data_IF_280208304310
#
_entry.id   IF_280208304310
#
_cell.length_a   1.000
_cell.length_b   1.000
_cell.length_c   1.000
_cell.angle_alpha   90.00
_cell.angle_beta   90.00
_cell.angle_gamma   90.00
#
_symmetry.space_group_name_H-M   'P 1'
#
loop_
_entity.id
_entity.type
_entity.pdbx_description
1 polymer ?
#
# COMPACT_ATOMS: atom_id res chain seq x y z
N UNK A 1 -14.71 -45.45 -24.13
CA UNK A 1 -14.39 -44.54 -23.70
C UNK A 1 -15.24 -43.43 -23.07
N UNK A 2 -14.91 -43.37 -21.78
CA UNK A 2 -16.38 -42.32 -21.29
C UNK A 2 -15.05 -41.37 -20.64
N UNK A 3 -15.01 -40.18 -21.19
CA UNK A 3 -14.73 -39.18 -19.72
C UNK A 3 -15.41 -37.78 -20.03
N UNK A 4 -16.60 -37.56 -19.64
CA UNK A 4 -17.45 -36.13 -19.70
C UNK A 4 -16.32 -34.89 -19.22
N UNK A 5 -16.02 -34.16 -20.13
CA UNK A 5 -15.49 -32.51 -20.08
C UNK A 5 -17.09 -31.62 -19.80
N UNK A 6 -17.27 -31.42 -18.03
CA UNK A 6 -18.41 -30.56 -17.90
C UNK A 6 -17.93 -30.49 -16.47
N UNK A 7 -17.12 -29.77 -15.98
CA UNK A 7 -17.36 -29.04 -14.43
C UNK A 7 -17.59 -27.65 -14.62
N UNK A 8 -19.01 -27.91 -14.55
CA UNK A 8 -19.80 -26.51 -14.27
C UNK A 8 -19.30 -25.55 -12.45
N UNK A 9 -18.30 -24.79 -13.21
CA UNK A 9 -18.24 -23.48 -11.87
C UNK A 9 -19.20 -23.19 -11.18
N UNK A 10 -19.76 -23.09 -10.39
CA UNK A 10 -20.92 -22.36 -9.17
C UNK A 10 -20.73 -21.31 -9.61
N UNK A 11 -22.08 -20.69 -9.85
CA UNK A 11 -22.64 -19.25 -9.47
C UNK A 11 -22.50 -18.85 -8.13
N UNK A 12 -21.37 -18.00 -7.64
CA UNK A 12 -21.94 -17.61 -5.96
C UNK A 12 -22.15 -16.32 -6.05
N UNK A 13 -23.24 -16.41 -5.48
CA UNK A 13 -24.13 -15.14 -4.74
C UNK A 13 -23.34 -13.65 -4.84
N UNK A 14 -24.41 -13.28 -5.37
CA UNK A 14 -24.52 -11.63 -5.12
C UNK A 14 -24.41 -11.10 -3.67
N UNK A 15 -23.31 -10.58 -3.20
CA UNK A 15 -22.70 -9.85 -1.91
C UNK A 15 -21.87 -9.24 -1.95
N UNK A 16 -21.81 -7.69 -2.15
CA UNK A 16 -20.66 -6.82 -2.50
C UNK A 16 -19.13 -7.47 -1.78
N UNK A 17 -18.73 -7.72 -3.11
CA UNK A 17 -17.15 -8.16 -2.67
C UNK A 17 -16.29 -7.06 -3.53
N UNK A 18 -16.23 -5.97 -2.74
CA UNK A 18 -14.98 -4.88 -3.17
C UNK A 18 -13.30 -5.48 -2.61
N UNK A 19 -13.29 -6.22 -3.09
CA UNK A 19 -11.58 -6.59 -2.65
C UNK A 19 -10.21 -6.19 -4.11
N UNK A 20 -10.23 -4.84 -4.14
CA UNK A 20 -9.28 -4.55 -4.37
C UNK A 20 -7.74 -4.12 -3.82
N UNK A 21 -7.72 -5.75 -3.52
CA UNK A 21 -6.11 -6.77 -3.10
C UNK A 21 -5.52 -6.73 -4.66
N UNK A 22 -3.85 -6.10 -4.33
CA UNK A 22 -3.32 -7.13 -5.70
C UNK A 22 -2.20 -7.85 -5.10
N UNK A 23 -2.36 -8.51 -6.15
CA UNK A 23 -0.92 -9.81 -6.08
C UNK A 23 0.46 -9.14 -6.92
N UNK A 24 1.71 -10.01 -6.14
CA UNK A 24 3.06 -9.72 -6.84
C UNK A 24 3.38 -10.96 -6.77
N UNK A 25 3.56 -11.27 -8.08
CA UNK A 25 4.50 -12.97 -8.55
C UNK A 25 5.68 -12.72 -8.93
N UNK A 26 6.24 -13.19 -8.67
CA UNK A 26 8.22 -13.08 -9.12
C UNK A 26 8.47 -13.63 -10.28
N UNK A 27 8.48 -12.42 -11.76
CA UNK A 27 8.97 -12.84 -12.93
C UNK A 27 10.17 -13.70 -12.68
N UNK A 28 10.60 -14.34 -13.74
CA UNK A 28 11.82 -15.32 -14.10
C UNK A 28 13.02 -14.16 -14.03
N UNK A 29 12.44 -13.15 -15.13
CA UNK A 29 13.89 -12.26 -15.28
C UNK A 29 13.32 -10.79 -15.25
N UNK A 30 14.32 -10.42 -15.44
CA UNK A 30 13.50 -8.22 -15.65
C UNK A 30 14.86 -7.93 -16.45
N UNK A 31 13.85 -7.25 -17.54
CA UNK A 31 14.48 -7.03 -18.82
C UNK A 31 14.41 -5.47 -19.12
N UNK A 32 13.53 -4.70 -17.89
CA UNK A 32 13.92 -3.27 -18.35
C UNK A 32 13.65 -2.68 -16.85
N UNK A 33 13.98 -1.53 -16.53
CA UNK A 33 13.02 -1.04 -15.05
C UNK A 33 12.31 -0.72 -15.24
N UNK A 34 11.36 -0.48 -14.78
CA UNK A 34 9.60 -0.19 -13.88
C UNK A 34 9.70 -0.05 -12.92
N UNK A 35 7.93 0.60 -12.84
CA UNK A 35 7.38 1.24 -11.75
C UNK A 35 6.33 0.99 -11.64
N UNK A 36 5.86 0.23 -10.84
CA UNK A 36 4.48 -0.27 -10.57
C UNK A 36 3.86 0.34 -9.49
N UNK A 37 2.86 1.56 -10.02
CA UNK A 37 2.11 2.17 -8.64
C UNK A 37 1.04 1.32 -8.48
N UNK A 38 0.68 1.60 -7.17
CA UNK A 38 -0.59 0.98 -6.49
C UNK A 38 -0.97 1.69 -5.56
N UNK A 39 -2.41 1.50 -5.39
CA UNK A 39 -3.38 2.48 -4.57
C UNK A 39 -4.37 1.06 -3.61
N UNK A 40 -4.23 1.22 -2.33
CA UNK A 40 -4.72 0.92 -1.54
C UNK A 40 -5.68 1.18 -0.77
N UNK A 41 -6.93 1.32 -0.69
CA UNK A 41 -7.73 1.85 0.30
C UNK A 41 -7.92 0.94 2.01
N UNK A 42 -7.83 1.19 3.08
CA UNK A 42 -8.32 0.84 3.99
C UNK A 42 -8.72 -0.73 3.95
N UNK A 43 -8.23 -1.98 4.43
CA UNK A 43 -8.65 -3.01 4.21
C UNK A 43 -8.17 -3.85 3.16
N UNK A 44 -7.38 -3.36 2.33
CA UNK A 44 -6.82 -3.89 1.11
C UNK A 44 -5.80 -4.73 1.64
N UNK A 45 -5.49 -5.10 0.67
CA UNK A 45 -3.95 -5.85 1.24
C UNK A 45 -3.10 -6.03 -0.28
N UNK A 46 -1.56 -6.07 -0.42
CA UNK A 46 -0.55 -6.70 -1.39
C UNK A 46 -0.43 -8.12 -0.53
N UNK A 47 -0.54 -8.70 -1.58
CA UNK A 47 0.44 -10.12 -1.75
C UNK A 47 1.17 -10.44 -2.40
N UNK A 48 2.12 -10.69 -1.43
CA UNK A 48 3.26 -11.27 -2.28
C UNK A 48 3.83 -12.81 -2.12
N UNK A 49 3.67 -13.41 -3.45
CA UNK A 49 4.12 -14.87 -3.31
C UNK A 49 5.64 -14.90 -3.18
N UNK A 50 6.00 -15.34 -1.80
CA UNK A 50 7.72 -15.77 -1.45
C UNK A 50 8.80 -16.43 -3.32
N UNK A 51 9.43 -16.17 -2.96
CA UNK A 51 10.67 -16.64 -4.44
C UNK A 51 10.80 -17.88 -3.77
N UNK A 52 10.55 -18.46 -5.35
CA UNK A 52 11.22 -20.03 -5.32
C UNK A 52 13.04 -20.25 -4.86
N UNK A 53 13.17 -21.01 -4.17
CA UNK A 53 14.76 -21.45 -3.57
C UNK A 53 15.27 -21.51 -4.67
N UNK A 54 16.28 -20.71 -5.24
CA UNK A 54 17.00 -20.35 -6.47
C UNK A 54 15.95 -19.02 -7.45
N UNK A 55 15.40 -18.40 -7.14
CA UNK A 55 15.53 -17.15 -7.92
C UNK A 55 16.42 -15.99 -8.11
N UNK A 56 16.63 -15.77 -9.16
CA UNK A 56 17.68 -14.71 -9.58
C UNK A 56 17.00 -13.41 -9.08
N UNK A 57 15.95 -13.31 -9.09
CA UNK A 57 15.06 -11.71 -8.28
C UNK A 57 14.84 -11.83 -6.92
N UNK A 58 15.33 -10.81 -6.66
CA UNK A 58 15.31 -10.82 -4.93
C UNK A 58 14.63 -9.52 -4.67
N UNK A 59 14.30 -9.64 -3.31
CA UNK A 59 12.97 -8.23 -2.86
C UNK A 59 13.69 -7.11 -1.89
N UNK A 60 14.25 -6.19 -2.00
CA UNK A 60 14.61 -4.69 -1.16
C UNK A 60 13.37 -4.48 -0.85
N UNK A 61 13.24 -3.86 0.41
CA UNK A 61 14.33 -4.19 1.49
C UNK A 61 14.33 -5.86 1.53
N UNK A 62 15.51 -6.47 1.98
CA UNK A 62 15.46 -8.21 2.18
C UNK A 62 14.19 -8.56 3.28
N UNK A 63 14.38 -7.40 4.44
CA UNK A 63 13.46 -7.69 5.33
C UNK A 63 11.93 -7.00 5.40
N UNK A 64 11.47 -7.26 4.13
CA UNK A 64 9.96 -6.39 3.85
C UNK A 64 9.20 -6.88 4.95
N UNK A 65 8.94 -7.67 5.57
CA UNK A 65 8.25 -8.21 6.91
C UNK A 65 8.34 -7.63 8.08
N UNK A 66 9.27 -6.71 8.48
CA UNK A 66 10.01 -5.53 9.26
C UNK A 66 9.87 -3.86 8.59
N UNK A 67 10.27 -4.01 7.69
CA UNK A 67 10.45 -2.69 6.71
C UNK A 67 10.61 -2.37 5.57
N UNK A 68 10.26 -0.99 4.92
CA UNK A 68 9.85 -1.02 3.49
C UNK A 68 10.40 0.34 3.24
N UNK A 69 10.61 0.99 1.79
CA UNK A 69 11.29 2.10 1.47
C UNK A 69 9.92 3.23 2.00
N UNK A 70 10.34 4.39 2.03
CA UNK A 70 9.05 5.41 2.39
C UNK A 70 8.87 5.64 0.89
N UNK A 71 7.44 6.05 0.94
CA UNK A 71 7.19 7.41 -0.52
C UNK A 71 7.40 8.52 -0.15
N UNK A 72 8.03 9.37 -1.15
CA UNK A 72 8.13 10.81 -0.82
C UNK A 72 7.10 11.53 -2.45
N UNK A 73 6.42 12.56 -2.14
CA UNK A 73 5.64 12.78 -3.01
C UNK A 73 5.25 11.86 -3.88
N UNK A 74 4.75 10.08 -3.59
CA UNK A 74 4.51 9.40 -4.66
C UNK A 74 4.94 8.55 -4.97
N UNK A 75 6.68 8.59 -5.01
CA UNK A 75 7.51 8.36 -5.59
C UNK A 75 8.81 7.43 -4.45
N UNK A 76 9.24 6.38 -4.72
CA UNK A 76 9.99 5.49 -3.55
C UNK A 76 11.58 6.68 -3.68
N UNK A 77 11.74 6.35 -1.85
CA UNK A 77 13.06 7.51 -1.56
C UNK A 77 13.83 6.42 -0.92
N UNK A 78 14.55 5.76 -2.18
CA UNK A 78 15.77 4.36 -1.73
C UNK A 78 16.71 4.89 -0.61
N UNK A 79 17.10 6.63 -0.89
CA UNK A 79 18.23 7.40 -0.22
C UNK A 79 18.36 7.56 0.94
N UNK A 80 16.76 7.79 1.66
CA UNK A 80 16.17 7.64 3.19
C UNK A 80 16.35 6.61 3.58
N UNK A 81 16.82 5.29 2.78
CA UNK A 81 16.83 3.78 3.19
C UNK A 81 15.54 3.47 4.08
N UNK A 82 15.41 2.06 4.20
CA UNK A 82 14.34 1.05 4.68
C UNK A 82 14.25 1.79 5.94
N UNK A 83 12.76 2.11 6.15
CA UNK A 83 11.86 2.23 7.67
C UNK A 83 11.55 1.03 8.03
N UNK A 84 10.78 0.94 9.47
CA UNK A 84 10.25 0.05 10.12
C UNK A 84 9.16 0.23 9.99
N UNK A 85 8.13 -0.48 9.64
CA UNK A 85 6.49 -0.22 9.20
C UNK A 85 6.23 0.55 10.32
N UNK A 86 6.33 0.94 11.45
CA UNK A 86 5.44 2.05 12.48
C UNK A 86 6.06 3.23 12.41
N UNK A 87 7.12 3.55 11.54
CA UNK A 87 7.99 4.93 11.27
C UNK A 87 7.23 5.37 9.97
N UNK A 88 6.42 5.06 8.83
CA UNK A 88 5.70 4.61 7.63
C UNK A 88 4.65 5.21 8.05
N UNK A 89 3.80 4.50 9.28
CA UNK A 89 2.73 4.88 9.73
C UNK A 89 2.84 5.04 11.19
N UNK A 90 3.28 6.25 11.38
CA UNK A 90 3.44 6.74 12.83
C UNK A 90 1.95 6.82 13.65
N UNK A 91 0.91 6.76 12.95
CA UNK A 91 -0.69 6.78 14.07
C UNK A 91 -1.25 5.51 13.51
N UNK A 92 -0.60 4.18 13.90
CA UNK A 92 -1.06 3.18 13.46
C UNK A 92 -0.89 2.36 14.88
N UNK A 93 -2.07 1.22 15.35
CA UNK A 93 -1.68 0.42 16.20
C UNK A 93 -0.83 -0.17 16.56
N UNK A 94 0.13 -0.30 17.69
CA UNK A 94 1.48 -0.37 18.36
C UNK A 94 1.56 -2.32 18.08
N UNK A 95 0.31 -2.65 17.92
CA UNK A 95 0.45 -4.07 17.79
C UNK A 95 -0.20 -4.47 16.20
N UNK A 96 -0.66 -3.83 15.36
CA UNK A 96 -0.61 -3.34 14.38
C UNK A 96 0.30 -4.71 13.00
N UNK A 97 -0.23 -5.73 12.78
CA UNK A 97 0.34 -6.67 11.77
C UNK A 97 0.77 -6.32 10.33
N UNK A 98 1.19 -5.58 9.97
CA UNK A 98 1.87 -4.84 8.88
C UNK A 98 1.96 -5.58 7.89
N UNK A 99 2.68 -6.65 7.85
CA UNK A 99 3.03 -7.50 7.23
C UNK A 99 2.71 -9.39 8.21
N UNK A 100 2.33 -9.88 7.16
CA UNK A 100 1.36 -11.44 7.62
C UNK A 100 2.11 -12.56 6.66
N UNK A 101 2.48 -13.56 7.14
CA UNK A 101 3.34 -14.58 6.43
C UNK A 101 1.52 -16.01 6.73
N UNK A 102 1.02 -16.28 5.37
CA UNK A 102 0.26 -17.30 5.99
C UNK A 102 0.31 -18.28 5.56
N UNK A 103 1.43 -18.79 5.25
CA UNK A 103 2.09 -20.48 4.38
C UNK A 103 3.79 -20.10 4.36
N UNK A 104 4.01 -20.89 4.03
CA UNK A 104 5.45 -21.25 3.90
C UNK A 104 6.25 -20.35 2.58
N UNK A 105 5.10 -19.32 1.95
CA UNK A 105 4.84 -19.42 0.65
C UNK A 105 4.09 -18.04 0.41
N UNK A 106 4.33 -17.48 1.67
CA UNK A 106 2.99 -15.90 0.94
C UNK A 106 3.53 -14.66 1.96
N UNK A 107 4.02 -13.65 1.81
CA UNK A 107 3.97 -12.33 2.42
C UNK A 107 2.73 -11.69 2.18
N UNK A 108 1.46 -11.18 3.14
CA UNK A 108 0.65 -10.13 3.20
C UNK A 108 1.18 -9.10 3.52
N UNK A 109 1.17 -8.14 2.53
CA UNK A 109 1.32 -6.73 3.29
C UNK A 109 -0.15 -6.22 3.66
N UNK A 110 -0.58 -5.13 4.94
CA UNK A 110 -1.41 -4.53 5.16
C UNK A 110 -0.93 -2.87 5.66
N UNK A 111 -2.32 -2.63 5.22
CA UNK A 111 -2.42 -1.48 5.39
C UNK A 111 -3.38 -0.67 6.53
N UNK A 112 -2.67 -0.01 7.20
CA UNK A 112 -3.47 0.03 8.57
C UNK A 112 -4.79 0.44 8.70
N UNK A 113 -5.90 0.39 9.11
CA UNK A 113 -6.94 1.45 9.56
C UNK A 113 -7.27 2.95 9.57
N UNK A 114 -6.06 2.97 10.50
CA UNK A 114 -5.86 4.33 11.12
C UNK A 114 -4.59 4.15 11.07
N UNK A 115 -3.86 5.97 10.96
CA UNK A 115 -2.42 5.82 10.40
C UNK A 115 -1.66 6.71 9.93
N UNK A 116 -1.34 8.06 9.81
CA UNK A 116 -1.19 8.69 9.14
C UNK A 116 0.38 8.06 8.36
N UNK A 117 0.48 8.60 6.51
CA UNK A 117 1.28 7.83 6.07
C UNK A 117 1.04 7.76 4.23
N UNK A 118 1.88 8.07 3.78
CA UNK A 118 1.96 8.35 2.15
C UNK A 118 1.51 7.05 1.35
N UNK A 119 2.34 5.94 2.17
CA UNK A 119 2.16 4.88 1.72
C UNK A 119 3.66 4.00 1.89
N UNK A 120 4.37 3.43 0.78
CA UNK A 120 5.30 2.20 0.80
C UNK A 120 5.48 2.09 -0.55
N UNK A 121 7.24 1.77 -0.14
CA UNK A 121 7.34 0.87 -1.66
C UNK A 121 8.62 -0.42 -1.09
N UNK A 122 8.88 -1.38 -2.24
CA UNK A 122 10.02 -1.94 -2.31
C UNK A 122 10.26 -2.38 -3.94
N UNK A 123 11.24 -2.99 -4.07
CA UNK A 123 11.66 -3.27 -4.76
C UNK A 123 12.15 -4.63 -5.53
N UNK A 124 11.78 -5.15 -6.91
CA UNK A 124 11.90 -6.64 -7.20
C UNK A 124 13.48 -6.35 -8.09
N UNK A 125 14.47 -6.43 -7.71
CA UNK A 125 16.02 -6.59 -8.78
C UNK A 125 16.04 -8.05 -8.92
N UNK A 126 16.40 -7.90 -10.37
CA UNK A 126 17.10 -9.52 -10.91
C UNK A 126 18.42 -9.14 -10.59
N UNK A 127 19.25 -9.84 -10.47
CA UNK A 127 20.69 -9.81 -9.74
C UNK A 127 21.30 -10.19 -11.23
N UNK A 128 20.81 -11.18 -11.99
CA UNK A 128 21.61 -10.90 -13.66
C UNK A 128 21.44 -9.94 -14.30
N UNK A 129 20.94 -9.38 -14.73
CA UNK A 129 20.53 -8.46 -15.69
C UNK A 129 20.56 -6.76 -14.98
N UNK A 130 20.44 -7.06 -13.93
CA UNK A 130 20.48 -5.66 -12.80
C UNK A 130 19.54 -4.59 -12.59
N UNK A 131 18.55 -5.59 -13.53
CA UNK A 131 17.21 -4.61 -13.94
C UNK A 131 16.30 -4.63 -12.67
N UNK A 132 15.30 -3.69 -12.05
CA UNK A 132 14.37 -3.64 -11.83
C UNK A 132 12.57 -3.32 -11.88
N UNK A 133 11.90 -3.79 -11.14
CA UNK A 133 10.70 -2.98 -10.69
C UNK A 133 10.60 -3.01 -9.58
N UNK A 134 10.22 -1.21 -9.30
CA UNK A 134 9.88 -0.72 -7.86
C UNK A 134 8.40 -0.90 -7.81
N UNK A 135 7.44 -1.41 -6.76
CA UNK A 135 6.47 -0.81 -6.16
C UNK A 135 6.23 -0.08 -5.50
N UNK A 136 5.33 0.97 -5.84
CA UNK A 136 5.16 2.44 -5.25
C UNK A 136 3.44 1.95 -4.74
N UNK A 137 3.26 1.83 -3.56
CA UNK A 137 2.24 1.58 -2.72
C UNK A 137 1.91 3.29 -2.41
N UNK A 138 0.94 3.51 -2.95
CA UNK A 138 0.18 4.61 -2.68
C UNK A 138 -1.00 4.16 -1.09
N UNK A 139 -1.24 5.01 -0.04
CA UNK A 139 -2.63 4.49 0.74
C UNK A 139 -3.34 5.59 1.00
N UNK A 140 -4.97 5.53 0.50
CA UNK A 140 -5.93 5.79 0.80
C UNK A 140 -6.87 6.27 2.12
N UNK A 141 -7.13 6.64 2.97
CA UNK A 141 -7.80 6.53 4.00
C UNK A 141 -7.14 6.29 5.27
N UNK A 142 -6.15 7.03 5.36
CA UNK A 142 -5.70 7.92 6.64
C UNK A 142 -6.58 8.90 6.62
N UNK A 143 -7.89 8.86 7.43
CA UNK A 143 -8.83 9.96 7.27
C UNK A 143 -7.80 11.24 7.84
N UNK A 144 -7.63 12.29 7.09
CA UNK A 144 -7.13 13.37 7.44
C UNK A 144 -8.77 14.13 8.12
N UNK A 145 -8.42 13.71 9.68
CA UNK A 145 -9.05 14.32 10.58
C UNK A 145 -7.99 16.01 11.42
N UNK A 146 -7.92 16.53 9.69
CA UNK A 146 -8.21 18.24 9.81
C UNK A 146 -9.31 18.44 10.21
N UNK A 147 -9.65 18.56 11.81
CA UNK A 147 -10.60 19.03 11.84
C UNK A 147 -9.87 20.82 12.10
N UNK A 148 -9.84 21.55 11.46
CA UNK A 148 -9.99 23.09 10.91
C UNK A 148 -10.62 23.69 11.46
N UNK A 149 -10.12 23.78 13.22
CA UNK A 149 -10.74 24.31 13.72
C UNK A 149 -10.81 26.02 12.76
N UNK A 150 -12.00 25.96 12.60
CA UNK A 150 -12.18 27.42 11.79
C UNK A 150 -12.73 28.11 12.98
N UNK A 151 -11.46 29.27 13.20
CA UNK A 151 -11.30 29.76 14.27
C UNK A 151 -11.91 31.02 13.34
N UNK A 152 -13.28 30.83 13.77
CA UNK A 152 -14.02 32.32 12.87
C UNK A 152 -13.34 33.75 13.59
N UNK A 153 -11.98 34.14 13.10
CA UNK A 153 -11.52 35.38 13.92
C UNK A 153 -11.62 36.32 12.63
N UNK A 154 -12.89 37.00 12.72
CA UNK A 154 -12.54 38.51 11.84
C UNK A 154 -12.73 38.93 10.97
N UNK A 155 -13.20 39.23 9.60
CA UNK A 155 -12.88 40.80 9.95
C UNK A 155 -14.62 41.27 8.08
N UNK A 156 -15.30 41.82 8.86
CA UNK A 156 -15.57 42.88 8.09
C UNK A 156 -16.89 43.30 8.54
N UNK A 157 -16.48 44.36 9.68
CA UNK A 157 -16.73 46.02 9.35
C UNK A 157 -18.17 46.43 9.44
N UNK A 158 -18.70 47.03 10.00
CA UNK A 158 -19.34 48.29 9.66
C UNK A 158 -20.11 48.88 9.04
N UNK A 159 -21.33 49.01 9.25
CA UNK A 159 -22.18 50.42 8.68
C UNK A 159 -22.85 50.62 10.22
N UNK A 160 -22.63 51.95 10.86
CA UNK A 160 -22.98 52.88 11.58
C UNK A 160 -24.03 53.94 10.74
N UNK A 161 -25.01 54.01 11.82
CA UNK A 161 -26.15 55.44 11.94
C UNK A 161 -27.43 55.25 11.65
N UNK A 162 -28.41 55.23 11.87
CA UNK A 162 -28.76 56.39 13.32
C UNK A 162 -30.35 55.94 14.31
N UNK A 163 -30.01 56.09 14.66
CA UNK A 163 -30.54 57.42 15.92
C UNK A 163 -32.31 57.80 15.60
N UNK A 164 -32.91 57.72 16.20
CA UNK A 164 -33.85 58.79 16.58
C UNK A 164 -34.70 59.12 15.29
N UNK A 165 -36.57 58.62 15.41
CA UNK A 165 -37.50 59.67 15.89
C UNK A 165 -38.60 58.34 16.48
#
# INVERSE_FOLDING_TARGET
MRVLGSIALLAALVGGASAASFQVSFPKSIDADTVSKHKLEVGETCTIEMLPQNSKVTVEPEQLEKEAFPLNNGSCDTAKGAKPWAELFPGADKNFAFATTTSSSSLILKVPPHGDGQGFCFILRDTSTKHTTTYEVTTSGAGKTAVGVITFIGFLSSVFASMHS
#
